data_IF_898755320077
#
_entry.id   IF_898755320077
#
_cell.length_a   1.000
_cell.length_b   1.000
_cell.length_c   1.000
_cell.angle_alpha   90.00
_cell.angle_beta   90.00
_cell.angle_gamma   90.00
#
_symmetry.space_group_name_H-M   'P 1'
#
loop_
_entity.id
_entity.type
_entity.pdbx_description
1 polymer ?
#
# COMPACT_ATOMS: atom_id res chain seq x y z
N UNK A 1 -11.56 2.55 -63.87
CA UNK A 1 -12.38 1.65 -63.46
C UNK A 1 -12.53 0.71 -62.56
N UNK A 2 -12.76 0.99 -61.31
CA UNK A 2 -12.87 -0.30 -60.22
C UNK A 2 -11.67 -1.13 -60.29
N UNK A 3 -11.14 -0.98 -59.07
CA UNK A 3 -9.93 -2.39 -58.48
C UNK A 3 -11.10 -1.76 -57.11
N UNK A 4 -12.02 -2.73 -57.19
CA UNK A 4 -12.73 -3.04 -55.25
C UNK A 4 -12.34 -3.64 -54.82
N UNK A 5 -12.13 -3.98 -53.41
CA UNK A 5 -12.27 -4.59 -52.40
C UNK A 5 -12.11 -6.16 -52.60
N UNK A 6 -11.42 -6.33 -51.46
CA UNK A 6 -11.01 -7.70 -50.77
C UNK A 6 -10.34 -8.20 -50.06
N UNK A 7 -10.00 -7.06 -48.81
CA UNK A 7 -9.34 -7.10 -48.26
C UNK A 7 -10.11 -7.25 -46.75
N UNK A 8 -11.61 -7.87 -46.57
CA UNK A 8 -12.52 -7.19 -45.85
C UNK A 8 -13.28 -8.75 -45.12
N UNK A 9 -12.76 -9.93 -45.73
CA UNK A 9 -13.29 -10.89 -45.70
C UNK A 9 -12.39 -12.19 -44.75
N UNK A 10 -10.34 -11.93 -44.39
CA UNK A 10 -10.10 -12.82 -44.03
C UNK A 10 -10.07 -12.46 -42.26
N UNK A 11 -9.95 -10.91 -42.12
CA UNK A 11 -9.65 -10.68 -40.82
C UNK A 11 -11.04 -10.89 -39.94
N UNK A 12 -12.00 -11.02 -40.34
CA UNK A 12 -13.69 -11.67 -39.95
C UNK A 12 -13.09 -12.69 -39.33
N UNK A 13 -12.89 -13.85 -39.93
CA UNK A 13 -12.51 -15.43 -39.51
C UNK A 13 -11.52 -15.54 -38.27
N UNK A 14 -10.53 -14.85 -38.73
CA UNK A 14 -8.89 -14.71 -37.78
C UNK A 14 -9.55 -14.85 -36.35
N UNK A 15 -10.40 -13.66 -35.75
CA UNK A 15 -10.97 -12.82 -34.92
C UNK A 15 -12.24 -14.26 -34.18
N UNK A 16 -13.14 -14.69 -35.07
CA UNK A 16 -13.81 -15.44 -34.15
C UNK A 16 -13.27 -17.16 -34.07
N UNK A 17 -12.22 -17.18 -34.91
CA UNK A 17 -11.44 -18.59 -34.54
C UNK A 17 -10.51 -17.97 -32.92
N UNK A 18 -9.78 -17.13 -32.87
CA UNK A 18 -9.29 -16.40 -31.79
C UNK A 18 -9.93 -16.47 -30.40
N UNK A 19 -11.30 -16.29 -30.75
CA UNK A 19 -12.40 -16.39 -29.75
C UNK A 19 -12.71 -17.86 -29.16
N UNK A 20 -12.73 -18.37 -30.30
CA UNK A 20 -13.01 -20.00 -29.70
C UNK A 20 -12.01 -20.32 -29.27
N UNK A 21 -10.52 -20.37 -29.58
CA UNK A 21 -9.61 -20.66 -29.13
C UNK A 21 -8.98 -20.43 -27.81
N UNK A 22 -9.52 -19.10 -27.21
CA UNK A 22 -9.32 -18.74 -26.20
C UNK A 22 -10.94 -19.45 -25.01
N UNK A 23 -11.66 -19.54 -25.52
CA UNK A 23 -12.64 -20.63 -24.65
C UNK A 23 -12.50 -21.99 -24.43
N UNK A 24 -11.67 -22.48 -25.76
CA UNK A 24 -11.38 -23.94 -25.08
C UNK A 24 -9.90 -23.90 -24.49
N UNK A 25 -9.08 -23.17 -24.51
CA UNK A 25 -7.60 -23.04 -23.31
C UNK A 25 -8.62 -22.28 -22.22
N UNK A 26 -9.17 -21.79 -21.74
CA UNK A 26 -10.05 -21.09 -20.32
C UNK A 26 -10.97 -22.45 -20.11
N UNK A 27 -11.94 -23.15 -20.84
CA UNK A 27 -12.15 -24.58 -20.89
C UNK A 27 -11.06 -25.72 -20.43
N UNK A 28 -9.57 -25.75 -21.00
CA UNK A 28 -8.88 -27.07 -20.48
C UNK A 28 -8.36 -26.23 -19.23
N UNK A 29 -7.93 -25.12 -19.25
CA UNK A 29 -7.74 -24.59 -17.52
C UNK A 29 -8.29 -24.81 -16.71
N UNK A 30 -9.98 -24.50 -16.83
CA UNK A 30 -10.78 -25.09 -15.85
C UNK A 30 -11.03 -26.53 -15.39
N UNK A 31 -10.70 -27.73 -16.38
CA UNK A 31 -10.70 -28.84 -16.34
C UNK A 31 -9.15 -29.40 -15.91
N UNK A 32 -8.38 -29.28 -16.21
CA UNK A 32 -7.16 -29.44 -15.45
C UNK A 32 -7.00 -28.91 -13.87
N UNK A 33 -7.75 -27.98 -13.28
CA UNK A 33 -8.18 -27.33 -12.30
C UNK A 33 -8.84 -28.48 -11.34
N UNK A 34 -9.99 -29.15 -12.30
CA UNK A 34 -10.91 -29.56 -11.49
C UNK A 34 -10.08 -30.85 -11.55
N UNK A 35 -9.29 -31.77 -12.25
CA UNK A 35 -8.85 -32.80 -12.16
C UNK A 35 -7.93 -32.67 -11.53
N UNK A 36 -6.74 -31.56 -10.80
CA UNK A 36 -6.52 -31.27 -10.16
C UNK A 36 -6.80 -31.71 -8.50
N UNK A 37 -8.09 -30.92 -8.50
CA UNK A 37 -9.03 -30.86 -7.21
C UNK A 37 -9.48 -32.48 -7.03
N UNK A 38 -10.04 -33.00 -7.79
CA UNK A 38 -10.37 -34.10 -7.89
C UNK A 38 -9.15 -35.67 -7.13
N UNK A 39 -7.59 -35.33 -8.14
CA UNK A 39 -7.01 -36.27 -7.97
C UNK A 39 -6.23 -35.97 -6.21
N UNK A 40 -6.34 -34.81 -5.95
CA UNK A 40 -6.00 -34.51 -4.45
C UNK A 40 -6.57 -34.99 -3.55
N UNK A 41 -7.98 -34.95 -3.86
CA UNK A 41 -9.07 -35.10 -3.26
C UNK A 41 -9.39 -37.06 -3.15
N UNK A 42 -8.72 -37.66 -4.20
CA UNK A 42 -8.58 -38.86 -4.16
C UNK A 42 -7.39 -39.46 -3.18
N UNK A 43 -6.48 -38.81 -3.37
CA UNK A 43 -5.02 -38.94 -2.89
C UNK A 43 -5.53 -38.89 -1.60
N UNK A 44 -6.00 -38.16 -1.06
CA UNK A 44 -6.28 -37.98 0.92
C UNK A 44 -7.39 -38.96 0.71
N UNK A 45 -7.69 -39.41 0.73
CA UNK A 45 -8.68 -40.39 1.01
C UNK A 45 -7.97 -41.85 0.96
N UNK A 46 -7.04 -41.88 -0.14
CA UNK A 46 -6.30 -43.77 0.40
C UNK A 46 -5.17 -43.42 1.07
N UNK A 47 -5.10 -41.99 1.45
CA UNK A 47 -4.04 -41.95 2.59
C UNK A 47 -4.85 -42.53 3.92
N UNK A 48 -6.38 -41.45 3.82
CA UNK A 48 -7.10 -42.08 5.37
C UNK A 48 -7.20 -43.24 5.41
N UNK A 49 -7.51 -44.21 4.15
CA UNK A 49 -8.29 -45.71 4.14
C UNK A 49 -6.84 -46.72 4.49
N UNK A 50 -5.59 -46.05 3.62
CA UNK A 50 -4.37 -46.92 4.09
C UNK A 50 -4.42 -46.58 5.55
N UNK A 51 -4.10 -45.09 6.20
CA UNK A 51 -4.41 -45.04 7.82
C UNK A 51 -4.93 -46.05 8.78
N UNK A 52 -6.31 -45.90 8.35
CA UNK A 52 -7.57 -46.89 8.86
C UNK A 52 -6.93 -48.75 9.31
N UNK A 53 -6.36 -48.98 7.72
CA UNK A 53 -6.21 -50.42 7.53
C UNK A 53 -5.17 -50.90 8.59
N UNK A 54 -3.92 -49.57 8.31
CA UNK A 54 -2.69 -50.10 9.28
C UNK A 54 -2.83 -49.79 11.04
N UNK A 55 -3.80 -48.92 11.40
CA UNK A 55 -3.98 -48.57 12.58
C UNK A 55 -5.06 -49.97 13.42
N UNK A 56 -6.10 -50.74 12.38
CA UNK A 56 -6.68 -51.78 12.88
C UNK A 56 -5.82 -52.82 12.51
N UNK A 57 -4.91 -53.07 11.71
CA UNK A 57 -4.25 -54.38 11.85
C UNK A 57 -2.87 -54.42 12.67
N UNK A 58 -2.43 -53.42 13.23
CA UNK A 58 -1.37 -52.97 14.44
C UNK A 58 -2.64 -53.08 16.25
N UNK A 59 -3.77 -52.25 15.52
CA UNK A 59 -4.97 -52.92 17.06
C UNK A 59 -4.89 -54.39 17.26
N UNK A 60 -5.20 -55.04 16.25
CA UNK A 60 -5.29 -56.69 16.29
C UNK A 60 -4.33 -56.80 16.68
N UNK A 61 -3.07 -56.71 16.24
CA UNK A 61 -1.54 -57.63 16.40
C UNK A 61 -1.23 -57.37 18.12
N UNK A 62 -1.54 -55.91 18.52
CA UNK A 62 -1.58 -55.61 20.05
C UNK A 62 -2.00 -55.90 20.80
N UNK A 63 -3.16 -56.13 20.83
CA UNK A 63 -4.60 -56.07 21.65
C UNK A 63 -5.31 -57.44 21.71
N UNK A 64 -5.11 -57.85 20.67
CA UNK A 64 -6.52 -59.71 20.20
C UNK A 64 -5.07 -60.68 20.75
N UNK A 65 -4.09 -60.82 21.58
CA UNK A 65 -3.81 -62.20 21.84
C UNK A 65 -5.10 -62.56 22.61
N UNK A 66 -5.64 -63.81 22.37
CA UNK A 66 -6.34 -64.42 23.25
C UNK A 66 -5.43 -65.49 23.95
N UNK A 67 -5.38 -64.89 25.39
CA UNK A 67 -5.22 -66.01 25.87
C UNK A 67 -5.84 -67.10 25.97
N UNK A 68 -4.68 -68.29 25.88
CA UNK A 68 -5.49 -69.79 25.94
C UNK A 68 -5.95 -69.51 27.50
N UNK A 69 -7.06 -70.30 27.39
CA UNK A 69 -7.97 -70.63 29.24
C UNK A 69 -7.47 -71.94 29.46
N UNK A 70 -6.00 -71.90 29.98
CA UNK A 70 -5.64 -72.73 30.62
C UNK A 70 -4.22 -72.29 30.97
N UNK A 71 -4.32 -71.75 31.97
CA UNK A 71 -3.26 -71.55 33.29
C UNK A 71 -3.23 -70.49 34.34
N UNK A 72 -4.14 -71.43 35.42
CA UNK A 72 -4.09 -70.75 36.66
C UNK A 72 -2.75 -70.89 37.31
N UNK A 73 -1.84 -70.69 36.78
CA UNK A 73 -0.52 -70.79 38.24
C UNK A 73 0.13 -69.23 37.89
N UNK A 74 -0.30 -68.95 39.10
CA UNK A 74 1.06 -67.41 39.98
C UNK A 74 2.44 -67.82 39.78
N UNK A 75 2.87 -66.88 38.77
CA UNK A 75 4.69 -67.04 39.01
C UNK A 75 4.67 -65.24 38.98
N UNK A 76 5.47 -65.07 39.74
CA UNK A 76 5.60 -63.33 39.85
C UNK A 76 6.77 -63.46 38.52
N UNK A 77 6.46 -61.69 37.87
CA UNK A 77 6.89 -61.39 37.24
C UNK A 77 6.31 -60.39 36.28
N UNK A 78 6.37 -59.08 36.56
CA UNK A 78 5.77 -58.22 35.88
C UNK A 78 4.67 -57.91 34.78
N UNK A 79 3.43 -58.46 35.08
CA UNK A 79 2.67 -58.98 34.37
C UNK A 79 1.30 -57.13 34.59
N UNK A 80 2.47 -56.87 33.16
CA UNK A 80 1.65 -55.61 32.82
C UNK A 80 0.26 -55.78 32.42
N UNK A 81 -0.85 -55.70 32.98
CA UNK A 81 -2.59 -55.84 32.62
C UNK A 81 -2.65 -55.21 31.19
N UNK A 82 -2.71 -55.68 30.42
CA UNK A 82 -3.03 -55.46 28.46
C UNK A 82 -4.15 -54.24 28.80
N UNK A 83 -4.84 -53.92 30.12
CA UNK A 83 -5.87 -52.91 30.41
C UNK A 83 -4.70 -51.12 30.30
N UNK A 84 -3.59 -51.79 31.22
CA UNK A 84 -3.27 -50.26 31.85
C UNK A 84 -2.79 -49.39 30.63
N UNK A 85 -1.75 -50.55 29.62
CA UNK A 85 -1.01 -50.81 28.56
C UNK A 85 -2.03 -49.89 27.34
N UNK A 86 -3.50 -50.35 27.66
CA UNK A 86 -4.45 -49.55 26.44
C UNK A 86 -4.58 -48.31 26.78
N UNK A 87 -5.02 -48.15 28.32
CA UNK A 87 -5.60 -46.59 28.62
C UNK A 87 -4.24 -45.74 28.31
N UNK A 88 -2.84 -46.36 28.58
CA UNK A 88 -1.46 -45.09 28.47
C UNK A 88 -1.76 -44.87 27.20
N UNK A 89 -2.07 -45.72 26.42
CA UNK A 89 -2.06 -45.61 24.58
C UNK A 89 -2.87 -44.53 24.01
N UNK A 90 -4.63 -44.81 24.73
CA UNK A 90 -5.46 -44.11 24.65
C UNK A 90 -5.74 -42.65 25.12
N UNK A 91 -4.78 -42.54 26.64
CA UNK A 91 -4.37 -41.45 26.97
C UNK A 91 -3.27 -40.69 26.21
N UNK A 92 -2.28 -41.27 25.51
CA UNK A 92 -1.31 -40.15 24.45
C UNK A 92 -1.99 -40.34 23.34
N UNK A 93 -2.69 -40.66 22.75
CA UNK A 93 -3.65 -40.73 21.54
C UNK A 93 -4.89 -39.20 21.95
N UNK A 94 -5.66 -39.42 22.40
CA UNK A 94 -6.17 -37.84 23.50
C UNK A 94 -4.99 -36.75 23.42
N UNK A 95 -4.18 -36.72 23.99
CA UNK A 95 -3.25 -36.16 24.43
C UNK A 95 -2.78 -35.28 22.75
N UNK A 96 -2.74 -36.50 21.65
CA UNK A 96 -2.34 -36.02 20.50
C UNK A 96 -2.81 -35.44 19.95
N UNK A 97 -4.55 -35.74 19.96
CA UNK A 97 -5.91 -35.38 18.97
C UNK A 97 -6.19 -33.95 19.85
N UNK A 98 -5.77 -33.92 20.89
CA UNK A 98 -5.60 -32.20 21.87
C UNK A 98 -4.87 -30.94 21.44
N UNK A 99 -3.69 -32.00 20.83
CA UNK A 99 -2.76 -31.13 20.45
C UNK A 99 -2.63 -30.54 19.01
N UNK A 100 -3.45 -31.67 18.09
CA UNK A 100 -3.47 -31.86 16.75
C UNK A 100 -4.63 -30.79 16.34
N UNK A 101 -5.68 -30.44 17.21
CA UNK A 101 -6.53 -29.99 17.05
C UNK A 101 -6.30 -28.29 17.53
N UNK A 102 -5.65 -28.30 18.71
CA UNK A 102 -4.72 -26.53 18.66
C UNK A 102 -4.07 -26.43 17.37
N UNK A 103 -3.10 -26.79 17.11
CA UNK A 103 -2.21 -26.49 15.87
C UNK A 103 -3.10 -26.12 14.76
N UNK A 104 -4.45 -26.77 14.36
CA UNK A 104 -5.32 -26.76 13.63
C UNK A 104 -5.75 -25.20 13.53
N UNK A 105 -6.13 -24.95 14.83
CA UNK A 105 -6.94 -23.55 15.53
C UNK A 105 -6.13 -22.50 15.34
N UNK A 106 -4.61 -22.57 15.15
CA UNK A 106 -3.54 -21.81 15.10
C UNK A 106 -2.97 -21.67 13.79
N UNK A 107 -3.17 -22.71 13.07
CA UNK A 107 -3.06 -21.90 11.40
C UNK A 107 -3.87 -21.74 10.87
N UNK A 108 -5.32 -21.95 10.89
CA UNK A 108 -6.39 -21.71 10.60
C UNK A 108 -6.67 -19.57 10.90
N UNK A 109 -5.99 -19.37 12.22
CA UNK A 109 -5.66 -18.14 12.96
C UNK A 109 -4.54 -17.56 11.88
N UNK A 110 -3.86 -17.99 11.72
CA UNK A 110 -2.49 -17.71 10.91
C UNK A 110 -2.89 -17.28 9.43
N UNK A 111 -3.87 -18.11 8.61
CA UNK A 111 -4.66 -17.97 7.59
C UNK A 111 -5.52 -16.60 7.70
N UNK A 112 -5.81 -16.40 8.25
CA UNK A 112 -7.10 -15.22 8.75
C UNK A 112 -6.41 -14.16 8.57
N UNK A 113 -4.94 -14.01 9.59
CA UNK A 113 -4.53 -13.17 9.98
C UNK A 113 -3.42 -12.83 8.32
N UNK A 114 -2.76 -13.90 7.87
CA UNK A 114 -2.51 -13.41 6.72
C UNK A 114 -3.25 -12.78 5.41
N UNK A 115 -4.40 -13.23 5.36
CA UNK A 115 -5.34 -12.49 4.54
C UNK A 115 -5.43 -11.37 4.78
N UNK A 116 -5.48 -10.68 5.99
CA UNK A 116 -5.66 -9.76 6.81
C UNK A 116 -4.22 -8.66 5.90
N UNK A 117 -3.46 -8.89 6.49
CA UNK A 117 -2.16 -8.57 6.00
C UNK A 117 -1.98 -8.41 4.86
N UNK A 118 -2.55 -9.03 4.00
CA UNK A 118 -2.67 -9.29 2.44
C UNK A 118 -3.62 -8.04 1.77
N UNK A 119 -4.83 -7.82 2.22
CA UNK A 119 -5.47 -6.74 1.77
C UNK A 119 -5.10 -5.28 2.57
N UNK A 120 -4.71 -5.51 4.05
CA UNK A 120 -3.77 -4.03 4.15
C UNK A 120 -2.46 -3.35 3.20
N UNK A 121 -1.80 -4.56 3.24
CA UNK A 121 -0.71 -4.16 1.83
C UNK A 121 -1.57 -3.74 0.38
N UNK A 122 -2.46 -4.58 0.38
CA UNK A 122 -3.61 -3.49 -0.99
C UNK A 122 -3.85 -2.55 -0.94
N UNK A 123 -4.33 -2.01 0.09
CA UNK A 123 -4.99 -0.74 0.74
C UNK A 123 -4.04 0.15 0.35
N UNK A 124 -2.37 0.07 1.06
CA UNK A 124 -1.57 0.85 1.22
C UNK A 124 -0.80 0.99 -0.06
N UNK A 125 -0.60 -0.23 -0.55
CA UNK A 125 -0.26 -0.19 -2.55
C UNK A 125 -1.16 1.53 -2.82
N UNK A 126 -2.39 0.88 -2.74
CA UNK A 126 -3.56 1.79 -3.34
C UNK A 126 -3.65 3.19 -3.27
N UNK A 127 -3.26 3.55 -1.56
CA UNK A 127 -2.90 4.67 -1.01
C UNK A 127 -1.72 5.53 -1.52
N UNK A 128 -0.49 5.04 -1.78
CA UNK A 128 0.60 5.35 -2.11
C UNK A 128 0.37 6.15 -3.69
N UNK A 129 0.01 5.01 -4.54
CA UNK A 129 -0.44 5.11 -5.69
C UNK A 129 -1.05 6.39 -6.00
N UNK A 130 -2.09 6.67 -4.74
CA UNK A 130 -3.24 8.01 -4.92
C UNK A 130 -2.65 8.95 -4.35
N UNK A 131 -2.00 8.79 -3.67
CA UNK A 131 -0.67 9.73 -3.01
C UNK A 131 0.27 10.20 -3.67
N UNK A 132 1.20 9.56 -4.77
CA UNK A 132 1.62 9.82 -6.09
C UNK A 132 1.01 10.73 -7.01
N UNK A 133 -0.20 10.20 -7.24
CA UNK A 133 -0.72 11.35 -8.42
C UNK A 133 -1.21 12.59 -7.98
N UNK A 134 -1.37 12.70 -6.38
CA UNK A 134 -1.59 13.90 -5.99
C UNK A 134 -0.19 14.73 -6.00
N UNK A 135 0.43 14.22 -5.23
CA UNK A 135 1.61 15.10 -5.50
C UNK A 135 2.32 15.11 -6.53
N UNK A 136 2.02 14.53 -7.93
CA UNK A 136 2.23 15.19 -9.40
C UNK A 136 1.89 16.43 -9.43
N UNK A 137 -0.30 16.52 -9.23
CA UNK A 137 -0.78 16.88 -9.00
C UNK A 137 -0.01 18.64 -8.52
N UNK A 138 -0.01 18.16 -7.47
CA UNK A 138 0.51 19.22 -6.67
C UNK A 138 2.06 20.22 -6.97
N UNK A 139 2.82 19.31 -7.82
CA UNK A 139 4.07 20.02 -8.34
C UNK A 139 3.49 20.51 -9.67
N UNK A 140 2.68 20.44 -10.46
CA UNK A 140 2.69 20.93 -11.48
C UNK A 140 1.85 21.93 -11.20
N UNK A 141 0.42 22.11 -10.33
CA UNK A 141 0.37 23.24 -10.17
C UNK A 141 0.97 24.47 -9.86
N UNK A 142 2.23 23.80 -8.43
CA UNK A 142 3.18 24.69 -7.83
C UNK A 142 4.20 25.69 -9.42
N UNK A 143 4.53 24.83 -10.12
CA UNK A 143 4.73 24.99 -11.49
C UNK A 143 4.95 25.96 -12.33
N UNK A 144 3.10 25.65 -12.09
CA UNK A 144 1.98 27.08 -13.21
C UNK A 144 2.02 28.01 -12.52
N UNK A 145 1.67 27.90 -11.02
CA UNK A 145 1.69 29.36 -10.14
C UNK A 145 2.94 29.88 -10.23
N UNK A 146 4.18 29.09 -10.34
CA UNK A 146 5.70 30.30 -10.37
C UNK A 146 5.87 30.98 -11.37
N UNK A 147 5.39 29.64 -12.92
CA UNK A 147 5.72 30.35 -14.15
C UNK A 147 5.00 31.70 -14.40
N UNK A 148 3.76 31.96 -14.22
CA UNK A 148 2.37 32.75 -13.74
C UNK A 148 3.08 33.77 -13.36
N UNK A 149 3.68 33.63 -11.76
CA UNK A 149 4.12 34.98 -11.21
C UNK A 149 5.08 35.41 -11.52
N UNK A 150 5.80 34.76 -12.46
CA UNK A 150 6.99 35.45 -13.23
C UNK A 150 6.53 35.45 -14.41
N UNK A 151 5.62 35.74 -15.35
CA UNK A 151 5.18 36.32 -16.11
C UNK A 151 4.63 37.73 -15.83
N UNK A 152 3.55 38.02 -14.76
CA UNK A 152 3.23 38.74 -14.06
C UNK A 152 4.70 40.20 -13.88
N UNK A 153 5.50 39.62 -13.17
CA UNK A 153 6.32 39.94 -12.47
C UNK A 153 7.70 40.82 -13.75
N UNK A 154 7.14 40.36 -15.07
CA UNK A 154 8.05 40.25 -15.86
C UNK A 154 7.02 41.00 -17.02
N UNK A 155 5.42 41.39 -17.00
CA UNK A 155 4.60 42.24 -17.48
C UNK A 155 5.41 43.75 -17.77
N UNK A 156 5.07 43.92 -18.92
CA UNK A 156 5.34 45.21 -19.11
C UNK A 156 4.69 46.45 -18.01
N UNK A 157 3.26 45.81 -17.79
CA UNK A 157 2.30 46.55 -16.64
C UNK A 157 3.08 46.89 -15.78
N UNK A 158 3.89 45.75 -14.73
CA UNK A 158 4.19 45.19 -13.59
C UNK A 158 5.84 46.11 -13.31
N UNK A 159 6.29 46.30 -14.42
CA UNK A 159 7.61 46.84 -14.52
C UNK A 159 7.24 48.58 -14.74
N UNK A 160 6.27 48.66 -15.78
CA UNK A 160 6.02 50.12 -15.32
C UNK A 160 5.46 50.85 -14.53
N UNK A 161 4.65 50.33 -13.61
CA UNK A 161 4.38 50.66 -12.26
C UNK A 161 5.68 50.38 -11.33
N UNK A 162 6.27 49.62 -11.37
CA UNK A 162 7.48 49.58 -10.37
C UNK A 162 8.63 50.72 -10.75
N UNK A 163 8.47 51.04 -12.29
CA UNK A 163 9.31 52.21 -12.52
C UNK A 163 8.49 53.67 -12.25
N UNK A 164 7.11 53.73 -12.56
CA UNK A 164 6.70 54.67 -12.25
C UNK A 164 6.97 55.08 -10.55
N UNK A 165 6.85 54.09 -9.57
CA UNK A 165 7.08 53.96 -7.96
C UNK A 165 8.10 54.55 -7.64
N UNK A 166 8.94 54.02 -8.56
CA UNK A 166 10.90 54.05 -7.98
C UNK A 166 10.64 55.71 -8.75
N UNK A 167 10.24 56.43 -9.74
CA UNK A 167 10.41 57.71 -10.13
C UNK A 167 9.42 58.40 -9.46
N UNK A 168 8.93 58.13 -8.07
CA UNK A 168 7.88 58.58 -7.38
C UNK A 168 8.92 59.14 -6.07
N UNK A 169 8.96 58.12 -5.75
CA UNK A 169 10.69 58.40 -4.97
C UNK A 169 11.76 58.79 -5.09
N UNK A 170 12.45 58.97 -5.87
CA UNK A 170 13.48 59.63 -6.37
C UNK A 170 12.31 61.17 -6.53
N UNK A 171 11.31 61.26 -7.15
CA UNK A 171 11.28 62.93 -7.53
C UNK A 171 10.93 63.42 -5.49
N UNK A 172 10.07 62.72 -4.80
CA UNK A 172 9.98 63.01 -3.36
C UNK A 172 10.92 63.20 -2.76
N UNK A 173 12.28 62.50 -3.14
CA UNK A 173 13.57 62.94 -2.24
C UNK A 173 13.84 64.32 -2.56
N UNK A 174 14.42 64.43 -3.90
CA UNK A 174 14.95 65.45 -4.48
C UNK A 174 13.55 66.52 -3.73
N UNK A 175 12.50 66.42 -4.13
CA UNK A 175 11.77 67.41 -2.97
C UNK A 175 12.19 67.66 -1.72
N UNK A 176 12.65 66.68 -1.15
CA UNK A 176 12.82 66.89 0.69
C UNK A 176 14.24 66.95 0.68
N UNK A 177 15.00 67.05 0.16
CA UNK A 177 16.22 67.12 -0.13
C UNK A 177 16.64 69.06 -0.52
N UNK A 178 15.73 69.12 -1.35
CA UNK A 178 15.81 71.04 -1.82
C UNK A 178 14.46 71.42 -0.78
N UNK A 179 13.81 71.22 -0.28
CA UNK A 179 13.04 71.83 1.51
C UNK A 179 14.24 71.84 2.45
N UNK A 180 14.73 70.66 2.53
CA UNK A 180 15.85 71.20 3.89
C UNK A 180 16.83 72.04 3.45
N UNK A 181 17.61 71.47 2.15
CA UNK A 181 18.46 72.46 1.51
C UNK A 181 17.81 74.43 1.32
N UNK A 182 16.91 74.55 1.21
CA UNK A 182 15.96 75.65 1.57
C UNK A 182 15.83 76.58 3.15
N UNK A 183 15.50 75.41 3.53
CA UNK A 183 15.30 76.00 5.21
C UNK A 183 16.34 76.32 5.85
N UNK A 184 17.71 75.31 5.42
CA UNK A 184 19.20 75.69 6.15
C UNK A 184 19.41 76.65 5.83
N UNK A 185 19.47 77.00 4.23
CA UNK A 185 20.38 77.91 3.51
C UNK A 185 19.49 79.22 3.52
N UNK A 186 18.07 79.16 3.96
CA UNK A 186 17.82 80.88 4.06
C UNK A 186 18.02 81.31 5.53
N UNK A 187 19.11 80.95 6.14
CA UNK A 187 19.59 81.71 7.60
C UNK A 187 18.54 81.94 8.77
N UNK A 188 17.24 81.03 8.70
CA UNK A 188 16.64 81.30 9.59
C UNK A 188 17.09 80.02 11.01
N UNK A 189 16.93 80.44 12.15
CA UNK A 189 17.44 79.97 13.24
C UNK A 189 16.17 78.70 13.63
N UNK A 190 16.45 77.66 12.65
CA UNK A 190 15.48 76.50 12.23
C UNK A 190 15.49 75.69 13.73
N UNK A 191 16.71 75.42 14.49
CA UNK A 191 16.83 74.70 15.47
C UNK A 191 15.87 75.28 16.39
N UNK A 192 15.70 76.88 16.61
CA UNK A 192 15.23 77.18 17.92
C UNK A 192 13.52 76.83 17.88
N UNK A 193 13.12 76.75 16.64
CA UNK A 193 12.06 76.39 16.18
C UNK A 193 11.41 74.67 16.06
N UNK A 194 10.37 74.43 17.19
CA UNK A 194 10.21 73.23 17.07
C UNK A 194 9.71 72.04 15.66
N UNK A 195 8.88 73.44 15.02
CA UNK A 195 7.78 72.51 13.89
C UNK A 195 8.93 72.48 12.96
N UNK A 196 9.70 73.55 12.67
CA UNK A 196 10.93 73.81 11.61
C UNK A 196 12.20 72.77 11.84
N UNK A 197 12.50 72.45 12.97
CA UNK A 197 13.60 71.14 13.98
C UNK A 197 13.16 70.09 12.92
N UNK A 198 11.75 69.38 13.60
CA UNK A 198 11.00 68.02 12.85
C UNK A 198 10.79 67.84 11.56
N UNK A 199 10.53 69.25 10.52
CA UNK A 199 10.81 68.99 8.99
C UNK A 199 11.47 68.97 8.69
N UNK A 200 12.48 69.11 8.73
CA UNK A 200 13.98 68.93 8.86
C UNK A 200 14.36 67.95 8.98
N UNK A 201 14.27 67.58 10.06
CA UNK A 201 14.65 65.50 10.30
C UNK A 201 13.79 64.69 9.49
N UNK A 202 11.96 65.02 9.40
CA UNK A 202 11.62 64.22 8.72
C UNK A 202 11.69 63.75 6.96
N UNK A 203 12.81 65.34 6.78
CA UNK A 203 12.92 65.19 5.34
C UNK A 203 14.29 64.56 5.04
N UNK A 204 15.46 64.41 6.28
CA UNK A 204 16.45 63.90 6.18
C UNK A 204 16.01 62.27 6.04
N UNK A 205 15.44 61.93 6.15
CA UNK A 205 15.25 60.11 6.44
C UNK A 205 15.19 59.52 4.71
N UNK A 206 15.78 58.74 4.64
CA UNK A 206 15.58 58.16 3.47
C UNK A 206 14.22 56.80 3.97
N UNK A 207 13.66 57.32 2.40
CA UNK A 207 12.67 56.20 2.17
C UNK A 207 12.95 54.81 1.97
N UNK A 208 13.31 53.83 1.99
CA UNK A 208 14.12 52.45 1.67
C UNK A 208 12.37 51.95 1.72
N UNK A 209 12.01 51.64 0.28
CA UNK A 209 11.52 50.23 -0.29
C UNK A 209 12.28 49.11 -0.49
#
# INVERSE_FOLDING_TARGET
>A
MKVRVHVRERDQTDIDEDNDVEELQKRISELQRELLKVSADLSIREIVLRKMQFSQALSDKLFDEPLPLSDITVKNGSSSVPGEERRKFEALVQEQSSLSNTILRKHERVEELQKELDNVRKQNFELKKKNRGLMEIITQHRKRLETAMDDVKSSPACLGLKEELENTVARMNIAKCTLQALIVGSGVNWAQDSELAETVFLCGESLNL
#
